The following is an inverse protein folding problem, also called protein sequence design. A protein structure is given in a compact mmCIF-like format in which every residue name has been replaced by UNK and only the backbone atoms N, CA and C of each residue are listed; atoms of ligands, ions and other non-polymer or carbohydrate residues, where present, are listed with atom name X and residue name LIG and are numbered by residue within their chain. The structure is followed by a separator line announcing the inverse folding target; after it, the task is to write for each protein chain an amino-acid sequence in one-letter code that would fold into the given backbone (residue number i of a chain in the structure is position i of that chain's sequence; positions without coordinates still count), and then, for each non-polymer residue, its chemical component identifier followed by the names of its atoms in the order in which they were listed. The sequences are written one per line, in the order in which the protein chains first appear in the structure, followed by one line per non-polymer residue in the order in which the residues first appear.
data_IF_844315856381
#
_entry.id   IF_844315856381
#
_cell.length_a   1.000
_cell.length_b   1.000
_cell.length_c   1.000
_cell.angle_alpha   90.00
_cell.angle_beta   90.00
_cell.angle_gamma   90.00
#
_symmetry.space_group_name_H-M   'P 1'
#
loop_
_entity.id
_entity.type
_entity.pdbx_description
1 polymer ?
#
# COMPACT_ATOMS: atom_id res chain seq x y z
N UNK A 1 13.12 1.92 0.18
CA UNK A 1 12.60 3.06 1.02
C UNK A 1 11.11 3.62 0.31
N UNK A 2 10.39 4.17 0.94
CA UNK A 2 9.68 4.41 0.70
C UNK A 2 9.44 6.46 0.62
N UNK A 3 9.33 7.05 -0.58
CA UNK A 3 9.02 7.94 -1.19
C UNK A 3 7.66 8.91 -1.73
N UNK A 4 7.76 9.67 -0.78
CA UNK A 4 6.94 10.89 -1.40
C UNK A 4 7.14 11.14 -3.00
N UNK A 5 6.51 11.01 -3.82
CA UNK A 5 6.69 11.08 -5.45
C UNK A 5 7.20 12.68 -5.86
N UNK A 6 6.63 13.31 -5.96
CA UNK A 6 6.93 14.79 -5.82
C UNK A 6 7.98 14.91 -5.21
N UNK A 7 8.67 14.69 -3.70
CA UNK A 7 9.71 15.07 -3.12
C UNK A 7 11.06 14.06 -4.42
N UNK A 8 10.75 13.41 -4.45
CA UNK A 8 11.80 11.43 -4.82
C UNK A 8 12.02 12.47 -6.91
N UNK A 9 10.96 13.50 -7.61
CA UNK A 9 11.47 14.12 -8.53
C UNK A 9 12.12 15.30 -8.18
N UNK A 10 11.76 16.15 -7.39
CA UNK A 10 12.52 16.86 -7.04
C UNK A 10 13.93 17.17 -6.90
N UNK A 11 13.96 15.87 -6.16
CA UNK A 11 15.62 15.47 -5.28
C UNK A 11 16.43 15.11 -7.08
N UNK A 12 15.73 14.57 -7.89
CA UNK A 12 16.25 14.19 -9.47
C UNK A 12 16.70 12.59 -8.69
N UNK A 13 15.93 11.95 -8.03
CA UNK A 13 16.48 10.43 -7.13
C UNK A 13 17.26 9.67 -7.89
N UNK A 14 18.42 9.15 -8.05
CA UNK A 14 19.27 8.25 -8.52
C UNK A 14 18.67 6.88 -8.63
N UNK A 15 18.38 6.43 -10.22
CA UNK A 15 17.70 5.14 -10.37
C UNK A 15 18.27 4.29 -11.28
N UNK A 16 19.21 3.26 -10.90
CA UNK A 16 19.59 2.33 -11.88
C UNK A 16 18.79 1.51 -12.48
N UNK A 17 19.91 0.55 -13.61
CA UNK A 17 19.35 -0.91 -14.16
C UNK A 17 18.56 -1.85 -13.68
N UNK A 18 19.07 -2.00 -12.44
CA UNK A 18 18.72 -3.21 -11.36
C UNK A 18 18.15 -2.83 -10.26
N UNK A 19 17.23 -1.59 -10.72
CA UNK A 19 16.46 -1.04 -9.29
C UNK A 19 14.43 -1.61 -10.04
N UNK A 20 14.05 -2.44 -9.16
CA UNK A 20 12.86 -2.22 -8.89
C UNK A 20 11.89 -1.36 -8.37
N UNK A 21 11.08 -0.44 -9.13
CA UNK A 21 10.45 0.50 -8.46
C UNK A 21 8.41 0.10 -8.52
N UNK A 22 8.54 0.19 -7.38
CA UNK A 22 6.72 0.07 -7.15
C UNK A 22 6.16 1.14 -7.27
N UNK A 23 5.12 1.43 -7.73
CA UNK A 23 4.02 2.53 -7.81
C UNK A 23 2.99 1.98 -7.20
N UNK A 24 2.66 2.67 -6.11
CA UNK A 24 1.35 2.55 -5.53
C UNK A 24 0.30 3.30 -5.80
N UNK A 25 -1.12 3.21 -6.50
CA UNK A 25 -1.83 4.07 -6.83
C UNK A 25 -3.40 3.32 -6.84
N UNK A 26 -4.24 4.04 -5.83
CA UNK A 26 -5.96 3.19 -6.30
C UNK A 26 -6.36 3.52 -7.30
N UNK A 27 -6.11 5.13 -8.12
CA UNK A 27 -6.64 5.63 -9.15
C UNK A 27 -5.84 4.88 -10.44
N UNK A 28 -4.54 5.00 -10.29
CA UNK A 28 -3.60 4.78 -11.35
C UNK A 28 -3.55 6.30 -12.10
N UNK A 29 -3.77 7.13 -11.83
CA UNK A 29 -3.93 8.53 -12.66
C UNK A 29 -3.10 9.33 -11.42
N UNK A 30 -2.80 9.26 -10.53
CA UNK A 30 -2.04 10.65 -9.80
C UNK A 30 -0.81 10.67 -10.42
N UNK A 31 -0.86 12.33 -10.76
CA UNK A 31 0.46 12.90 -11.41
C UNK A 31 1.69 12.25 -11.53
N UNK A 32 2.02 12.83 -9.92
CA UNK A 32 3.17 12.75 -9.48
C UNK A 32 3.67 11.42 -9.36
N UNK A 33 2.57 10.46 -8.78
CA UNK A 33 3.24 9.11 -9.07
C UNK A 33 3.62 8.45 -10.63
N UNK A 34 2.52 9.23 -11.23
CA UNK A 34 2.59 8.51 -12.88
C UNK A 34 3.99 9.38 -13.78
N UNK A 35 4.60 10.77 -13.17
CA UNK A 35 5.66 11.33 -13.42
C UNK A 35 7.27 10.46 -13.06
N UNK A 36 6.70 10.21 -11.57
CA UNK A 36 8.14 9.12 -11.23
C UNK A 36 8.48 8.08 -11.97
N UNK A 37 7.40 7.70 -12.35
CA UNK A 37 6.65 6.23 -12.97
C UNK A 37 7.77 5.90 -14.54
N UNK A 38 7.17 7.27 -15.26
CA UNK A 38 8.12 7.62 -16.34
C UNK A 38 9.39 7.77 -16.06
N UNK A 39 10.17 8.59 -15.20
CA UNK A 39 11.17 9.07 -14.92
C UNK A 39 11.93 7.93 -14.31
N UNK A 40 11.40 6.92 -13.27
CA UNK A 40 12.18 5.25 -13.26
C UNK A 40 12.21 5.05 -14.72
N UNK A 41 11.33 4.57 -15.76
CA UNK A 41 11.32 3.85 -17.05
C UNK A 41 12.11 4.09 -17.97
N UNK A 42 12.60 5.75 -17.74
CA UNK A 42 13.50 6.57 -18.73
C UNK A 42 15.21 6.00 -18.46
N UNK A 43 15.25 5.61 -17.07
CA UNK A 43 16.80 4.87 -16.30
C UNK A 43 16.87 3.62 -16.41
N UNK A 44 15.51 3.28 -17.09
CA UNK A 44 15.28 1.14 -17.37
C UNK A 44 15.42 0.41 -16.00
N UNK A 45 14.79 1.07 -15.34
CA UNK A 45 14.29 0.06 -14.32
C UNK A 45 13.12 -0.68 -14.10
N UNK A 46 12.84 -1.80 -13.54
CA UNK A 46 11.67 -2.72 -13.98
C UNK A 46 10.53 -1.58 -13.14
N UNK A 47 9.65 -1.83 -13.50
CA UNK A 47 8.16 -0.83 -13.08
C UNK A 47 6.93 -1.72 -12.64
N UNK A 48 6.78 -1.85 -11.90
CA UNK A 48 5.62 -2.20 -10.72
C UNK A 48 4.37 -1.94 -10.73
N UNK A 49 3.54 -1.92 -11.00
CA UNK A 49 2.46 -1.07 -10.47
C UNK A 49 1.40 -1.76 -9.74
N UNK A 50 0.92 -1.26 -8.85
CA UNK A 50 -0.07 -1.56 -7.92
C UNK A 50 -1.06 -0.79 -7.87
N UNK A 51 -2.53 -1.25 -8.40
CA UNK A 51 -3.24 -0.02 -8.51
C UNK A 51 -4.58 -0.93 -8.38
N UNK A 52 -5.93 -0.12 -8.29
CA UNK A 52 -7.26 -0.88 -8.64
C UNK A 52 -8.13 -0.37 -9.41
N UNK A 53 -7.76 0.22 -10.35
CA UNK A 53 -8.13 0.59 -11.83
C UNK A 53 -7.78 -0.23 -12.81
N UNK A 54 -8.32 -0.76 -13.36
CA UNK A 54 -8.26 -1.45 -14.42
C UNK A 54 -7.61 -1.11 -15.62
N UNK A 55 -6.96 -1.09 -16.81
CA UNK A 55 -6.24 0.18 -17.48
C UNK A 55 -5.94 1.35 -17.40
N UNK A 56 -5.53 1.71 -16.22
CA UNK A 56 -5.35 3.39 -15.91
C UNK A 56 -3.99 3.42 -16.38
N UNK A 57 -3.22 4.51 -16.38
CA UNK A 57 -2.02 4.88 -16.82
C UNK A 57 -0.83 4.04 -16.20
N UNK A 58 -1.07 4.40 -14.92
CA UNK A 58 0.16 3.17 -14.22
C UNK A 58 0.14 1.87 -14.49
N UNK A 59 -1.08 0.95 -14.69
CA UNK A 59 -1.44 -0.29 -15.18
C UNK A 59 -0.85 0.01 -16.18
N UNK A 60 -1.06 0.56 -17.76
CA UNK A 60 -0.82 0.30 -18.70
C UNK A 60 0.89 0.70 -18.98
N UNK A 61 1.37 1.50 -18.28
CA UNK A 61 2.96 2.01 -18.45
C UNK A 61 3.96 1.35 -17.52
N UNK A 62 3.65 0.44 -17.20
CA UNK A 62 3.88 -0.30 -15.70
C UNK A 62 4.42 -1.62 -16.68
N UNK A 63 5.60 -2.09 -16.14
CA UNK A 63 6.29 -3.89 -17.13
C UNK A 63 5.50 -4.70 -16.45
N UNK A 64 4.98 -4.75 -15.08
CA UNK A 64 4.14 -5.84 -14.93
C UNK A 64 3.25 -5.23 -13.52
N UNK A 65 2.50 -5.63 -12.74
CA UNK A 65 1.54 -5.14 -11.78
C UNK A 65 0.62 -6.11 -11.14
N UNK A 66 0.25 -5.96 -10.38
CA UNK A 66 -0.68 -6.32 -9.33
C UNK A 66 -2.45 -5.00 -9.40
N UNK A 67 -3.56 -6.05 -10.07
CA UNK A 67 -4.57 -5.39 -9.56
C UNK A 67 -5.60 -5.44 -8.07
N UNK A 68 -5.30 -4.51 -6.98
CA UNK A 68 -5.71 -5.46 -5.73
C UNK A 68 -7.28 -5.61 -5.32
N UNK A 69 -8.02 -5.59 -6.51
CA UNK A 69 -9.36 -5.64 -6.58
C UNK A 69 -10.49 -5.76 -5.35
N UNK A 70 -9.91 -4.59 -4.64
CA UNK A 70 -10.89 -3.64 -3.83
C UNK A 70 -12.16 -3.24 -4.41
N UNK A 71 -12.51 -3.57 -5.32
CA UNK A 71 -13.57 -3.10 -6.27
C UNK A 71 -13.61 -0.92 -6.31
N UNK A 72 -14.54 -0.49 -6.45
CA UNK A 72 -14.71 0.63 -7.14
C UNK A 72 -14.77 1.52 -5.70
N UNK A 73 -13.74 2.73 -5.61
CA UNK A 73 -13.93 3.45 -3.98
C UNK A 73 -14.54 4.61 -4.27
N UNK A 74 -15.70 4.99 -4.33
CA UNK A 74 -16.10 6.09 -3.96
C UNK A 74 -15.64 7.22 -3.31
N UNK A 75 -15.29 7.10 -1.74
CA UNK A 75 -14.96 8.05 -1.38
C UNK A 75 -13.65 8.52 -1.22
N UNK A 76 -13.59 9.60 -1.04
CA UNK A 76 -12.51 10.49 -1.31
C UNK A 76 -11.56 9.60 -0.68
N UNK A 77 -11.32 10.25 0.87
CA UNK A 77 -10.49 8.97 2.08
C UNK A 77 -10.24 7.90 1.23
N UNK A 78 -9.15 7.33 1.22
CA UNK A 78 -8.53 6.29 1.01
C UNK A 78 -8.73 4.86 2.26
N UNK A 79 -9.92 3.68 2.21
CA UNK A 79 -10.05 2.77 3.18
C UNK A 79 -9.30 0.95 2.57
N UNK A 80 -10.23 1.15 1.82
CA UNK A 80 -10.12 -1.04 1.48
C UNK A 80 -9.06 -0.67 0.32
N UNK A 81 -8.77 0.39 -0.96
CA UNK A 81 -7.41 0.52 -1.39
C UNK A 81 -6.39 0.36 -0.41
N UNK A 82 -6.08 0.86 0.43
CA UNK A 82 -5.17 0.95 1.48
C UNK A 82 -4.47 -0.29 1.97
N UNK A 83 -6.11 -0.90 2.76
CA UNK A 83 -5.93 -2.15 3.22
C UNK A 83 -5.23 -3.94 2.50
N UNK A 84 -5.67 -3.24 0.86
CA UNK A 84 -5.75 -4.27 -0.09
C UNK A 84 -4.25 -3.97 -0.60
N UNK A 85 -4.07 -2.61 -0.68
CA UNK A 85 -2.39 -2.43 -1.27
C UNK A 85 -1.18 -2.96 -0.30
N UNK A 86 -1.96 -3.02 1.13
CA UNK A 86 -0.96 -3.81 1.97
C UNK A 86 -0.76 -5.16 2.01
N UNK A 87 -1.55 -5.88 1.78
CA UNK A 87 -1.96 -7.32 1.95
C UNK A 87 -1.29 -8.11 0.28
N UNK A 88 -1.66 -6.56 -0.64
CA UNK A 88 -0.79 -7.27 -1.83
C UNK A 88 0.76 -7.05 -2.27
N UNK A 89 1.54 -6.33 -1.39
CA UNK A 89 2.68 -5.85 -0.79
C UNK A 89 3.14 -7.08 -0.16
N UNK A 90 2.54 -7.75 0.86
CA UNK A 90 2.57 -8.78 1.83
C UNK A 90 2.45 -10.02 0.88
N UNK A 91 1.52 -10.53 -0.09
CA UNK A 91 1.64 -11.35 -0.94
C UNK A 91 2.93 -11.60 -1.65
N UNK A 92 3.13 -10.40 -2.48
CA UNK A 92 4.68 -10.29 -3.01
C UNK A 92 5.73 -10.25 -2.53
N UNK A 93 6.22 -10.12 -1.10
CA UNK A 93 7.23 -10.80 -0.29
C UNK A 93 6.42 -11.96 -0.16
N UNK A 94 5.63 -12.62 0.13
CA UNK A 94 5.46 -14.26 0.13
C UNK A 94 6.09 -14.86 -0.59
N UNK A 95 6.04 -14.35 -2.21
CA UNK A 95 6.10 -14.70 -3.58
C UNK A 95 8.07 -14.74 -3.17
N UNK A 96 8.48 -13.46 -2.99
CA UNK A 96 9.96 -13.23 -3.06
C UNK A 96 10.39 -14.49 -2.27
N UNK A 97 10.49 -14.68 -0.91
CA UNK A 97 10.94 -15.68 -0.48
C UNK A 97 10.60 -17.12 -0.53
N UNK A 98 9.90 -17.91 -1.37
CA UNK A 98 9.22 -18.92 -0.92
C UNK A 98 10.55 -20.17 -1.95
N UNK A 99 11.57 -19.63 -2.60
CA UNK A 99 12.68 -20.51 -2.44
C UNK A 99 13.71 -20.86 -1.25
N UNK A 100 13.41 -19.78 -0.25
CA UNK A 100 13.86 -19.81 0.92
C UNK A 100 13.54 -20.85 2.14
N UNK A 101 14.37 -22.27 1.89
CA UNK A 101 13.76 -23.83 2.73
C UNK A 101 13.85 -22.53 4.44
N UNK A 102 14.22 -21.99 4.75
CA UNK A 102 14.70 -21.02 6.44
C UNK A 102 13.19 -20.02 6.19
N UNK A 103 12.80 -20.02 5.53
CA UNK A 103 11.22 -18.90 5.43
C UNK A 103 10.24 -19.91 5.34
N UNK A 104 9.80 -21.04 5.36
CA UNK A 104 9.35 -21.68 5.30
C UNK A 104 8.08 -21.53 6.56
N UNK A 105 8.68 -21.79 7.54
CA UNK A 105 7.60 -21.65 8.99
C UNK A 105 7.30 -20.24 8.95
N UNK A 106 7.48 -18.83 8.51
CA UNK A 106 7.38 -17.39 8.90
C UNK A 106 6.19 -17.69 7.77
N UNK A 107 6.78 -17.97 6.53
CA UNK A 107 5.55 -17.79 5.30
C UNK A 107 4.31 -18.88 5.60
N UNK A 108 4.59 -19.86 6.51
CA UNK A 108 3.32 -20.62 6.71
C UNK A 108 2.55 -20.10 7.30
N UNK A 109 3.06 -19.14 8.90
CA UNK A 109 2.58 -18.40 10.02
C UNK A 109 1.92 -16.81 9.19
N UNK A 110 2.38 -15.95 8.08
CA UNK A 110 2.18 -14.86 7.57
C UNK A 110 0.90 -15.61 6.94
N UNK A 111 0.55 -16.67 5.87
CA UNK A 111 -0.44 -17.11 5.06
C UNK A 111 -1.37 -17.82 6.24
N UNK A 112 -1.44 -18.35 7.01
CA UNK A 112 -2.04 -18.56 8.05
C UNK A 112 -2.91 -17.36 9.15
N UNK A 113 -2.21 -15.97 9.10
CA UNK A 113 -2.78 -14.86 9.52
C UNK A 113 -3.34 -14.33 8.25
N UNK A 114 -2.98 -13.98 7.13
CA UNK A 114 -3.76 -13.42 6.16
C UNK A 114 -5.05 -14.34 5.87
N UNK A 115 -5.37 -15.78 6.15
CA UNK A 115 -6.62 -16.37 6.09
C UNK A 115 -7.66 -16.32 7.49
N UNK A 116 -6.96 -15.97 8.23
CA UNK A 116 -7.84 -14.94 9.48
C UNK A 116 -8.40 -14.06 9.44
N UNK A 117 -7.33 -12.88 8.82
CA UNK A 117 -7.67 -11.36 8.62
C UNK A 117 -9.12 -11.17 8.47
N UNK A 118 -10.03 -11.46 7.60
CA UNK A 118 -10.91 -11.50 7.03
C UNK A 118 -12.12 -11.33 8.51
N UNK A 119 -12.14 -12.44 9.31
CA UNK A 119 -12.55 -13.13 10.68
C UNK A 119 -12.34 -11.97 11.39
N UNK A 120 -11.01 -11.41 11.53
CA UNK A 120 -10.01 -10.03 12.50
C UNK A 120 -11.02 -8.77 12.07
N UNK A 121 -11.38 -8.41 10.31
CA UNK A 121 -11.64 -7.55 10.58
C UNK A 121 -13.07 -7.43 11.05
N UNK A 122 -14.06 -8.16 10.84
CA UNK A 122 -14.72 -8.38 11.28
C UNK A 122 -15.23 -7.94 12.74
N UNK A 123 -14.64 -8.42 13.52
CA UNK A 123 -14.19 -8.40 14.94
C UNK A 123 -14.03 -7.13 15.28
N UNK A 124 -13.01 -6.42 15.07
CA UNK A 124 -12.62 -4.92 14.64
C UNK A 124 -14.35 -4.07 14.19
N UNK A 125 -14.93 -4.33 13.41
CA UNK A 125 -15.75 -3.66 13.16
C UNK A 125 -16.96 -3.68 13.99
N UNK A 126 -16.75 -4.74 14.87
CA UNK A 126 -17.73 -4.64 15.77
C UNK A 126 -17.64 -3.85 17.11
N UNK A 127 -16.70 -3.12 16.86
CA UNK A 127 -16.32 -2.32 17.83
C UNK A 127 -17.13 -0.79 17.62
N UNK A 128 -17.65 -0.28 16.71
CA UNK A 128 -18.55 0.79 15.50
C UNK A 128 -18.91 1.66 16.74
N UNK A 129 -19.80 0.98 17.76
CA UNK A 129 -20.50 1.66 18.54
C UNK A 129 -19.38 2.30 19.89
N UNK A 130 -18.63 1.89 20.19
CA UNK A 130 -17.15 2.32 21.29
C UNK A 130 -16.98 3.17 20.25
N UNK A 131 -15.92 2.97 19.25
CA UNK A 131 -15.33 4.16 18.42
C UNK A 131 -15.93 4.92 18.38
N UNK A 132 -17.98 5.04 17.97
CA UNK A 132 -18.81 6.55 18.43
C UNK A 132 -18.74 7.01 19.63
N UNK A 133 -18.53 6.04 20.55
CA UNK A 133 -18.26 6.79 21.71
C UNK A 133 -17.31 7.92 22.25
N UNK A 134 -16.14 6.89 21.70
CA UNK A 134 -14.79 7.81 21.44
C UNK A 134 -14.29 9.63 21.12
N UNK A 135 -15.65 9.04 20.12
CA UNK A 135 -15.22 10.41 19.01
C UNK A 135 -16.06 11.40 19.49
N UNK A 136 -16.81 11.05 20.56
CA UNK A 136 -17.59 12.36 21.08
C UNK A 136 -16.39 12.96 22.20
N UNK A 137 -15.68 12.25 22.74
CA UNK A 137 -14.81 13.48 23.54
C UNK A 137 -13.71 13.79 22.67
N UNK A 138 -13.39 13.41 21.55
CA UNK A 138 -12.78 14.42 20.78
C UNK A 138 -13.09 15.02 19.65
N UNK A 139 -14.40 15.26 19.90
CA UNK A 139 -15.47 16.31 19.19
C UNK A 139 -15.30 18.27 18.84
N UNK A 140 -14.96 18.20 20.09
CA UNK A 140 -14.39 19.58 20.59
C UNK A 140 -12.73 19.53 20.44
N UNK A 141 -12.34 18.72 20.25
CA UNK A 141 -10.54 18.81 20.34
C UNK A 141 -10.20 19.18 19.03
N UNK A 142 -9.16 20.55 18.92
CA UNK A 142 -8.64 20.76 18.00
C UNK A 142 -7.38 20.11 18.01
N UNK A 143 -6.72 19.64 18.67
CA UNK A 143 -5.46 18.68 18.47
C UNK A 143 -5.74 17.08 18.75
N UNK A 144 -4.75 16.54 17.71
CA UNK A 144 -5.12 14.95 18.32
C UNK A 144 -3.50 14.77 18.15
N UNK A 145 -2.81 14.17 19.06
CA UNK A 145 -1.77 13.54 18.85
C UNK A 145 -1.35 11.59 18.61
N UNK A 146 -1.48 11.33 17.42
CA UNK A 146 -1.18 9.80 17.60
C UNK A 146 0.32 9.89 17.20
N UNK A 147 0.41 8.51 18.30
CA UNK A 147 1.53 7.85 18.75
C UNK A 147 2.06 6.67 18.23
N UNK A 148 2.82 5.46 17.31
CA UNK A 148 3.22 5.00 16.94
C UNK A 148 4.86 4.41 16.93
N UNK A 149 4.90 3.18 16.57
CA UNK A 149 6.49 3.21 16.50
C UNK A 149 6.56 1.51 15.49
N UNK A 150 7.95 1.42 14.92
CA UNK A 150 8.17 0.09 14.48
C UNK A 150 6.80 -0.19 13.25
N UNK A 151 6.07 -1.29 13.54
CA UNK A 151 4.67 -1.54 12.15
C UNK A 151 3.68 -0.93 12.20
N UNK A 152 3.90 0.05 13.36
CA UNK A 152 2.21 0.75 13.32
C UNK A 152 2.26 2.64 13.11
N UNK A 153 3.96 2.56 12.82
CA UNK A 153 4.66 3.76 12.52
C UNK A 153 3.56 4.39 10.89
N UNK A 154 3.41 3.56 10.47
CA UNK A 154 2.63 3.40 9.07
C UNK A 154 0.67 3.92 9.50
N UNK A 155 0.61 3.28 10.32
CA UNK A 155 -0.75 3.15 10.94
C UNK A 155 -1.16 4.77 12.22
N UNK A 156 -0.09 5.56 12.12
CA UNK A 156 -0.44 6.80 12.79
C UNK A 156 -0.05 8.02 12.03
N UNK A 157 0.34 7.92 10.50
CA UNK A 157 0.56 8.72 9.10
C UNK A 157 -0.86 8.95 8.64
#
# INVERSE_FOLDING_TARGET
MIELASDFLDRNTPIFRDDVCFFVSQSGETADTLMALRYCKQRSALIVGITNTVGSSICRESHCGVHINAGPEIGVASTKAYTSQVISLVMFALVMSEDRISMRPRRSEIIQGLKKLPEQIKQVLNLDQQVLEMSKELYQQKSLLLMGRGWNYSTVL
#
